data_IF_556755773933
#
_entry.id   IF_556755773933
#
_cell.length_a   1.000
_cell.length_b   1.000
_cell.length_c   1.000
_cell.angle_alpha   90.00
_cell.angle_beta   90.00
_cell.angle_gamma   90.00
#
_symmetry.space_group_name_H-M   'P 1'
#
loop_
_entity.id
_entity.type
_entity.pdbx_description
1 polymer ?
#
# COMPACT_ATOMS: atom_id res chain seq x y z
N UNK A 1 2.22 -0.88 7.13
CA UNK A 1 3.16 -0.47 6.12
C UNK A 1 3.22 0.38 5.03
N UNK A 2 3.75 0.98 4.72
CA UNK A 2 3.99 1.65 3.27
C UNK A 2 4.93 1.14 2.34
N UNK A 3 4.48 1.14 0.75
CA UNK A 3 5.50 0.54 -0.18
C UNK A 3 5.07 1.04 -1.33
N UNK A 4 6.69 1.36 -1.56
CA UNK A 4 6.56 1.72 -3.13
C UNK A 4 6.20 0.83 -4.20
N UNK A 5 5.31 1.23 -4.59
CA UNK A 5 4.86 0.03 -6.25
C UNK A 5 5.46 -0.51 -7.25
N UNK A 6 6.59 1.07 -7.46
CA UNK A 6 7.62 0.95 -8.38
C UNK A 6 8.67 1.29 -7.99
N UNK A 7 9.70 0.34 -7.63
CA UNK A 7 11.31 0.13 -7.49
C UNK A 7 12.27 -0.17 -8.70
N UNK A 8 12.41 0.82 -9.40
CA UNK A 8 13.67 0.47 -10.24
C UNK A 8 14.71 -0.55 -9.94
N UNK A 9 15.24 -1.35 -10.69
CA UNK A 9 16.04 -2.02 -10.19
C UNK A 9 16.04 -3.82 -8.62
N UNK A 10 14.90 -3.31 -8.50
CA UNK A 10 14.39 -3.64 -6.69
C UNK A 10 13.34 -4.49 -6.76
N UNK A 11 12.93 -5.15 -5.80
CA UNK A 11 11.57 -5.59 -5.49
C UNK A 11 10.29 -4.32 -5.26
N UNK A 12 9.66 -4.62 -6.12
CA UNK A 12 8.24 -3.52 -6.49
C UNK A 12 7.28 -3.91 -5.29
N UNK A 13 5.97 -2.99 -5.10
CA UNK A 13 5.48 -3.02 -3.89
C UNK A 13 4.18 -4.41 -4.14
N UNK A 14 4.49 -5.15 -5.36
CA UNK A 14 3.37 -5.85 -5.27
C UNK A 14 4.42 -7.32 -4.93
N UNK A 15 5.40 -7.31 -5.47
CA UNK A 15 5.86 -8.80 -5.19
C UNK A 15 6.26 -8.83 -3.56
N UNK A 16 6.95 -7.65 -3.06
CA UNK A 16 7.13 -7.18 -1.70
C UNK A 16 5.51 -7.84 -0.69
N UNK A 17 4.46 -7.03 -1.12
CA UNK A 17 3.21 -7.35 -0.92
C UNK A 17 2.23 -8.48 -0.42
N UNK A 18 3.05 -9.28 -1.46
CA UNK A 18 2.60 -10.75 -1.64
C UNK A 18 3.22 -11.78 -0.37
N UNK A 19 4.60 -11.44 -0.27
CA UNK A 19 5.98 -11.98 0.50
C UNK A 19 5.50 -11.67 1.90
N UNK A 20 4.76 -10.67 2.28
CA UNK A 20 4.44 -9.94 3.49
C UNK A 20 3.40 -10.53 3.65
N UNK A 21 2.38 -10.63 2.93
CA UNK A 21 0.85 -11.51 2.95
C UNK A 21 1.18 -12.77 3.56
N UNK A 22 2.49 -13.40 3.02
CA UNK A 22 2.45 -14.79 3.60
C UNK A 22 3.31 -14.96 4.59
N UNK A 23 3.78 -14.23 5.02
CA UNK A 23 4.37 -13.99 6.76
C UNK A 23 3.63 -13.56 7.92
N UNK A 24 3.06 -12.38 7.44
CA UNK A 24 1.75 -11.94 8.27
C UNK A 24 0.66 -11.52 7.46
N UNK A 25 -0.37 -12.52 7.50
CA UNK A 25 -1.85 -12.65 6.83
C UNK A 25 -2.92 -11.33 7.29
N UNK A 26 -1.80 -10.45 8.26
CA UNK A 26 -3.07 -9.30 8.80
C UNK A 26 -2.12 -8.10 8.66
N UNK A 27 -0.83 -8.29 8.25
CA UNK A 27 -0.52 -6.89 7.66
C UNK A 27 -1.62 -5.91 7.06
N UNK A 28 -1.28 -4.88 7.53
CA UNK A 28 -2.01 -3.46 6.65
C UNK A 28 -0.98 -2.66 5.88
N UNK A 29 -1.02 -3.13 4.60
CA UNK A 29 -0.59 -2.77 3.89
C UNK A 29 -1.19 -1.07 2.74
N UNK A 30 -0.30 -0.26 2.91
CA UNK A 30 -0.78 0.62 2.57
C UNK A 30 0.41 1.01 0.80
N UNK A 31 -0.14 1.01 -0.68
CA UNK A 31 0.59 1.64 -1.50
C UNK A 31 0.93 2.66 -1.80
N UNK A 32 2.11 3.30 -2.01
CA UNK A 32 2.47 4.82 -3.11
C UNK A 32 2.44 4.55 -3.84
N UNK A 33 2.05 4.92 -5.13
CA UNK A 33 2.44 5.17 -6.33
C UNK A 33 2.06 6.59 -6.79
N UNK A 34 2.92 6.92 -8.07
CA UNK A 34 2.82 8.46 -8.60
C UNK A 34 1.90 8.40 -10.09
N UNK A 35 1.44 7.37 -9.77
CA UNK A 35 0.34 6.95 -11.20
C UNK A 35 -0.78 5.99 -10.62
N UNK A 36 -2.10 6.63 -10.64
CA UNK A 36 -3.47 5.84 -10.18
C UNK A 36 -4.06 4.80 -11.41
N UNK A 37 -3.12 4.65 -12.38
CA UNK A 37 -3.02 3.71 -13.45
C UNK A 37 -2.40 2.69 -12.84
N UNK A 38 -1.50 2.59 -12.38
CA UNK A 38 -1.24 1.86 -11.93
C UNK A 38 -1.47 0.40 -10.87
N UNK A 39 -2.36 0.61 -10.52
CA UNK A 39 -3.57 0.24 -9.48
C UNK A 39 -4.64 -0.07 -10.65
N UNK A 40 -4.95 -1.37 -10.47
CA UNK A 40 -5.89 -2.46 -11.01
C UNK A 40 -6.74 -2.56 -9.96
N UNK A 41 -7.92 -2.99 -10.12
CA UNK A 41 -9.06 -4.11 -9.28
C UNK A 41 -8.19 -5.60 -8.67
N UNK A 42 -7.83 -6.14 -9.48
CA UNK A 42 -7.22 -7.43 -9.01
C UNK A 42 -6.14 -6.83 -8.10
N UNK A 43 -5.17 -5.75 -8.06
CA UNK A 43 -4.46 -5.44 -6.78
C UNK A 43 -4.88 -4.64 -5.69
N UNK A 44 -6.69 -4.61 -5.82
CA UNK A 44 -7.00 -4.04 -4.08
C UNK A 44 -7.38 -5.80 -3.60
N UNK A 45 -8.16 -6.87 -4.73
CA UNK A 45 -8.42 -7.95 -4.38
C UNK A 45 -7.21 -9.17 -4.02
N UNK A 46 -6.40 -8.82 -4.70
CA UNK A 46 -5.06 -9.69 -4.44
C UNK A 46 -4.35 -9.52 -3.60
N UNK A 47 -3.53 -8.49 -3.44
CA UNK A 47 -3.05 -7.37 -2.80
C UNK A 47 -3.52 -7.52 -1.25
N UNK A 48 -4.63 -7.34 -0.78
CA UNK A 48 -5.25 -6.36 0.23
C UNK A 48 -4.89 -5.20 0.88
N UNK A 49 -4.34 -4.49 -0.14
CA UNK A 49 -4.14 -3.55 0.34
C UNK A 49 -4.94 -2.32 1.09
N UNK A 50 -4.83 -1.61 2.32
CA UNK A 50 -5.74 -0.88 3.31
C UNK A 50 -6.01 0.32 2.70
N UNK A 51 -5.27 0.89 2.19
CA UNK A 51 -5.18 2.28 1.58
C UNK A 51 -3.81 2.55 0.48
N UNK A 52 -3.85 3.45 -0.30
CA UNK A 52 -2.76 4.00 -1.02
C UNK A 52 -2.62 5.76 -0.85
N UNK A 53 -1.36 6.20 -1.58
CA UNK A 53 -0.58 7.34 -1.32
C UNK A 53 -0.16 7.65 -2.95
N UNK A 54 -1.17 8.44 -3.57
CA UNK A 54 -0.75 8.83 -4.82
C UNK A 54 0.65 10.30 -4.59
N UNK A 55 1.37 10.33 -5.31
CA UNK A 55 2.88 10.94 -5.31
C UNK A 55 2.46 12.02 -6.40
N UNK A 56 2.90 13.03 -5.65
CA UNK A 56 3.12 13.64 -4.42
C UNK A 56 2.18 13.77 -3.39
N UNK A 57 2.17 14.11 -2.03
CA UNK A 57 1.37 13.91 -1.37
C UNK A 57 2.11 14.84 0.02
N UNK A 58 0.87 15.54 0.59
CA UNK A 58 1.00 16.35 1.72
C UNK A 58 1.30 15.28 3.06
N UNK A 59 1.93 15.64 3.91
CA UNK A 59 1.75 15.17 5.38
C UNK A 59 0.84 14.93 5.95
N UNK A 60 -0.16 16.03 5.44
CA UNK A 60 -1.86 15.97 6.04
C UNK A 60 -2.28 14.71 4.87
N UNK A 61 -2.14 14.38 3.79
CA UNK A 61 -2.64 13.09 3.17
C UNK A 61 -2.34 11.75 4.03
N UNK A 62 -1.03 11.89 4.36
CA UNK A 62 -0.67 11.16 4.71
C UNK A 62 -1.11 10.43 6.36
N UNK A 63 -1.07 11.65 7.51
CA UNK A 63 -1.72 11.48 8.23
C UNK A 63 -3.37 10.99 7.80
N UNK A 64 -4.08 11.10 7.07
CA UNK A 64 -5.65 10.70 7.05
C UNK A 64 -5.49 8.83 6.71
N UNK A 65 -4.61 8.96 5.80
CA UNK A 65 -4.35 7.66 5.44
C UNK A 65 -4.17 6.47 6.24
N UNK A 66 -3.53 6.78 7.38
CA UNK A 66 -2.60 6.58 8.79
C UNK A 66 -4.00 6.47 9.35
N UNK A 67 -4.33 7.25 9.94
CA UNK A 67 -5.51 7.45 10.57
C UNK A 67 -6.79 6.85 10.15
N UNK A 68 -7.22 5.91 9.02
CA UNK A 68 -8.21 5.26 8.35
C UNK A 68 -7.81 4.03 8.11
N UNK A 69 -6.45 3.72 7.95
CA UNK A 69 -5.64 2.16 8.14
C UNK A 69 -5.51 1.73 9.85
N UNK A 70 -4.80 2.90 10.51
CA UNK A 70 -4.63 2.76 11.72
C UNK A 70 -6.12 2.27 12.85
N UNK A 71 -7.06 3.10 13.03
CA UNK A 71 -7.96 3.34 13.76
C UNK A 71 -9.12 1.53 14.07
N UNK A 72 -8.71 0.89 13.52
CA UNK A 72 -9.07 -0.32 13.39
C UNK A 72 -8.44 -0.38 15.02
N UNK A 73 -9.24 -0.47 16.39
CA UNK A 73 -8.83 -1.04 17.18
C UNK A 73 -9.44 -2.52 17.84
N UNK A 74 -9.51 -3.79 17.10
CA UNK A 74 -9.71 -4.61 18.02
C UNK A 74 -9.31 -5.10 18.92
#
# INVERSE_FOLDING_TARGET
MILDLTVPGGMGGREAARQLLTLDPQARLIVSTGYTSDLSIADWSHYRFSGFLAKPYSAVEMTRVLELVLSHSA
#
